data_IF_274561065218
#
_entry.id   IF_274561065218
#
_cell.length_a   1.000
_cell.length_b   1.000
_cell.length_c   1.000
_cell.angle_alpha   90.00
_cell.angle_beta   90.00
_cell.angle_gamma   90.00
#
_symmetry.space_group_name_H-M   'P 1'
#
loop_
_entity.id
_entity.type
_entity.pdbx_description
1 polymer ?
#
# COMPACT_ATOMS: atom_id res chain seq x y z
N UNK A 1 13.43 -9.10 13.41
CA UNK A 1 12.67 -10.15 12.71
C UNK A 1 12.77 -11.60 13.34
N UNK A 2 11.41 -12.42 13.19
CA UNK A 2 11.33 -13.23 14.09
C UNK A 2 12.13 -14.32 13.56
N UNK A 3 12.38 -14.94 12.37
CA UNK A 3 13.19 -15.66 11.65
C UNK A 3 11.90 -16.45 11.18
N UNK A 4 10.66 -16.41 11.21
CA UNK A 4 9.76 -17.10 10.82
C UNK A 4 9.53 -16.47 9.22
N UNK A 5 8.57 -17.89 8.39
CA UNK A 5 8.35 -17.73 7.35
C UNK A 5 7.44 -16.56 7.06
N UNK A 6 7.59 -16.12 5.85
CA UNK A 6 6.52 -14.51 5.28
C UNK A 6 4.97 -15.24 5.40
N UNK A 7 3.84 -14.65 5.77
CA UNK A 7 2.66 -15.01 5.75
C UNK A 7 1.78 -14.41 4.19
N UNK A 8 2.88 -13.95 3.53
CA UNK A 8 2.50 -13.01 2.39
C UNK A 8 3.26 -13.36 1.30
N UNK A 9 2.99 -12.46 0.04
CA UNK A 9 3.89 -12.76 -1.41
C UNK A 9 3.82 -11.60 -2.02
N UNK A 10 4.82 -11.27 -2.29
CA UNK A 10 5.14 -10.24 -3.07
C UNK A 10 4.82 -9.98 -4.54
N UNK A 11 4.12 -9.60 -5.63
CA UNK A 11 4.20 -9.96 -7.06
C UNK A 11 4.12 -8.64 -7.40
N UNK A 12 5.22 -8.97 -8.54
CA UNK A 12 5.49 -7.60 -9.66
C UNK A 12 4.22 -7.35 -10.32
N UNK A 13 3.45 -6.05 -10.63
CA UNK A 13 2.56 -6.09 -10.99
C UNK A 13 2.86 -5.87 -12.49
N UNK A 14 4.10 -4.52 -13.29
CA UNK A 14 4.70 -4.99 -14.14
C UNK A 14 6.21 -4.77 -13.98
N UNK A 15 7.01 -5.21 -15.13
CA UNK A 15 8.41 -5.54 -15.41
C UNK A 15 9.47 -4.41 -14.30
N UNK A 16 9.61 -5.07 -13.67
CA UNK A 16 10.04 -4.52 -12.13
C UNK A 16 11.86 -5.37 -12.15
N UNK A 17 12.78 -4.15 -11.54
CA UNK A 17 13.50 -4.44 -11.37
C UNK A 17 13.93 -4.31 -9.63
N UNK A 18 14.71 -5.45 -8.86
CA UNK A 18 14.29 -5.94 -7.38
C UNK A 18 15.70 -5.58 -7.01
N UNK A 19 15.51 -4.92 -5.83
CA UNK A 19 17.16 -4.84 -4.83
C UNK A 19 17.06 -5.58 -3.94
N UNK A 20 17.75 -6.86 -3.18
CA UNK A 20 17.60 -7.44 -2.20
C UNK A 20 18.73 -7.15 -1.10
N UNK A 21 18.54 -7.66 -0.40
CA UNK A 21 19.80 -7.55 0.99
C UNK A 21 18.54 -8.82 1.76
N UNK A 22 20.21 -9.45 1.97
CA UNK A 22 19.75 -10.86 2.88
C UNK A 22 19.82 -10.56 4.61
N UNK A 23 19.94 -11.08 5.56
CA UNK A 23 19.43 -10.93 6.93
C UNK A 23 21.46 -10.10 7.36
N UNK A 24 22.39 -10.96 6.90
CA UNK A 24 24.02 -10.90 7.70
C UNK A 24 24.54 -9.17 6.62
N UNK A 25 24.32 -9.19 5.42
CA UNK A 25 24.24 -8.01 4.93
C UNK A 25 23.91 -6.86 5.60
N UNK A 26 22.63 -6.81 5.84
CA UNK A 26 21.71 -5.84 6.32
C UNK A 26 22.00 -5.59 8.14
N UNK A 27 22.34 -6.63 8.70
CA UNK A 27 23.07 -6.43 10.24
C UNK A 27 24.68 -5.55 9.97
N UNK A 28 24.94 -6.14 9.10
CA UNK A 28 26.59 -5.31 8.94
C UNK A 28 26.33 -3.64 8.34
N UNK A 29 25.28 -3.87 7.59
CA UNK A 29 25.53 -1.98 7.05
C UNK A 29 24.68 -1.20 8.38
N UNK A 30 24.23 -2.28 9.39
CA UNK A 30 23.88 -1.13 10.55
C UNK A 30 24.89 -1.09 11.46
N UNK A 31 26.45 -1.30 11.50
CA UNK A 31 26.96 -1.47 12.07
C UNK A 31 28.72 -0.49 11.46
N UNK A 32 28.56 -1.03 9.80
CA UNK A 32 29.69 0.01 9.42
C UNK A 32 28.66 1.37 8.90
N UNK A 33 27.15 1.98 8.83
CA UNK A 33 26.76 2.98 9.01
C UNK A 33 25.41 3.07 9.46
N UNK A 34 25.52 3.67 10.60
CA UNK A 34 24.62 3.99 11.64
C UNK A 34 23.44 4.59 10.96
N UNK A 35 23.93 5.47 10.40
CA UNK A 35 23.00 6.30 9.74
C UNK A 35 21.60 5.95 8.94
N UNK A 36 21.91 4.40 8.34
CA UNK A 36 21.13 3.37 7.88
C UNK A 36 20.28 3.04 8.47
N UNK A 37 20.33 2.66 10.03
CA UNK A 37 19.41 2.23 11.17
C UNK A 37 18.28 3.63 11.42
N UNK A 38 18.70 4.48 11.48
CA UNK A 38 17.75 6.22 11.01
C UNK A 38 16.87 6.14 10.30
N UNK A 39 17.66 5.66 8.81
CA UNK A 39 16.61 5.42 7.95
C UNK A 39 15.93 4.34 7.59
N UNK A 40 16.05 3.31 8.56
CA UNK A 40 15.35 2.63 8.33
C UNK A 40 13.86 2.68 9.13
N UNK A 41 14.66 3.05 10.34
CA UNK A 41 13.93 3.33 11.54
C UNK A 41 12.29 5.12 10.97
N UNK A 42 12.87 5.41 10.11
CA UNK A 42 11.86 6.54 9.64
C UNK A 42 11.06 5.85 8.55
N UNK A 43 11.61 5.02 7.95
CA UNK A 43 10.54 4.28 7.33
C UNK A 43 9.49 3.53 7.17
N UNK A 44 10.31 2.48 8.41
CA UNK A 44 9.38 1.68 9.24
C UNK A 44 8.06 2.46 10.18
N UNK A 45 8.17 3.53 10.84
CA UNK A 45 7.29 4.86 11.59
C UNK A 45 6.41 5.42 10.17
N UNK A 46 7.26 5.10 8.90
CA UNK A 46 6.32 6.09 7.83
C UNK A 46 5.31 5.06 7.71
N UNK A 47 5.87 3.85 7.17
CA UNK A 47 4.61 2.26 6.76
C UNK A 47 3.83 2.46 8.40
N UNK A 48 4.11 2.09 8.94
CA UNK A 48 3.14 1.95 10.76
C UNK A 48 2.26 2.91 10.45
N UNK A 49 2.52 4.55 10.10
CA UNK A 49 1.65 5.53 10.16
C UNK A 49 0.38 5.24 9.20
N UNK A 50 1.23 4.89 7.79
CA UNK A 50 0.31 4.63 6.67
C UNK A 50 -0.89 3.26 7.18
N UNK A 51 0.01 2.65 7.51
CA UNK A 51 -0.84 1.23 7.50
C UNK A 51 -2.23 1.53 9.05
N UNK A 52 -1.54 2.29 9.93
CA UNK A 52 -2.71 2.66 11.07
C UNK A 52 -3.82 4.03 10.31
N UNK A 53 -3.79 4.29 9.74
CA UNK A 53 -4.66 5.23 8.87
C UNK A 53 -5.50 4.51 7.94
N UNK A 54 -5.13 4.07 7.29
CA UNK A 54 -5.52 3.07 6.20
C UNK A 54 -6.58 2.04 7.25
N UNK A 55 -6.15 1.79 8.14
CA UNK A 55 -7.31 0.99 9.09
C UNK A 55 -8.52 1.84 9.92
N UNK A 56 -8.28 2.67 10.14
CA UNK A 56 -9.18 4.19 9.91
C UNK A 56 -9.74 4.11 9.30
N UNK A 57 -9.29 4.46 7.94
CA UNK A 57 -10.42 4.93 7.25
C UNK A 57 -11.10 3.35 6.80
N UNK A 58 -10.73 2.63 6.74
CA UNK A 58 -11.53 1.26 6.44
C UNK A 58 -12.83 1.59 7.60
N UNK A 59 -12.51 1.80 8.63
CA UNK A 59 -13.33 1.56 9.84
C UNK A 59 -14.27 2.77 10.00
N UNK A 60 -13.83 3.74 9.33
CA UNK A 60 -14.93 4.75 9.52
C UNK A 60 -15.57 5.45 8.48
N UNK A 61 -15.03 5.27 7.09
CA UNK A 61 -15.24 5.69 5.82
C UNK A 61 -16.04 4.84 4.99
N UNK A 62 -16.87 5.09 4.23
CA UNK A 62 -17.82 4.54 3.19
C UNK A 62 -16.73 4.35 2.18
N UNK A 63 -17.64 3.21 0.88
CA UNK A 63 -16.76 2.96 -0.34
C UNK A 63 -16.62 3.87 -0.94
N UNK A 64 -17.49 4.83 -1.60
CA UNK A 64 -17.42 6.42 -1.89
C UNK A 64 -15.60 7.07 -1.39
N UNK A 65 -15.89 7.32 -0.43
CA UNK A 65 -14.91 8.20 0.42
C UNK A 65 -13.48 7.34 0.49
N UNK A 66 -13.70 6.34 0.59
CA UNK A 66 -12.14 5.16 0.05
C UNK A 66 -12.04 5.51 -1.07
N UNK A 67 -12.62 5.00 -1.57
CA UNK A 67 -12.14 5.38 -3.72
C UNK A 67 -11.85 6.75 -3.68
N UNK A 68 -12.27 7.62 -3.05
CA UNK A 68 -11.61 9.33 -3.65
C UNK A 68 -10.61 9.75 -2.94
N UNK A 69 -10.00 9.03 -1.91
CA UNK A 69 -8.77 8.89 -0.44
C UNK A 69 -7.60 8.22 -1.39
N UNK A 70 -8.28 7.03 -1.84
CA UNK A 70 -7.39 6.46 -2.56
C UNK A 70 -6.84 6.96 -4.05
N UNK A 71 -7.90 7.57 -4.89
CA UNK A 71 -7.04 8.56 -5.57
C UNK A 71 -6.55 9.69 -5.77
N UNK A 72 -6.66 10.58 -4.95
CA UNK A 72 -6.03 11.50 -4.21
C UNK A 72 -4.97 10.96 -3.58
N UNK A 73 -4.28 10.15 -2.78
CA UNK A 73 -3.34 9.49 -2.62
C UNK A 73 -2.45 8.96 -3.34
N UNK A 74 -2.60 8.16 -4.28
CA UNK A 74 -2.41 7.67 -5.79
C UNK A 74 -2.99 8.16 -6.92
N UNK A 75 -2.67 9.35 -7.55
CA UNK A 75 -3.50 9.78 -8.64
C UNK A 75 -3.09 9.19 -9.93
N UNK A 76 -1.78 8.57 -9.64
CA UNK A 76 -0.90 7.79 -11.05
C UNK A 76 -1.43 6.32 -11.37
N UNK A 77 -1.25 6.00 -9.95
CA UNK A 77 -1.74 4.43 -9.68
C UNK A 77 -3.01 3.69 -9.87
N UNK A 78 -4.34 4.18 -9.92
CA UNK A 78 -5.44 3.97 -10.22
C UNK A 78 -5.59 3.47 -11.93
N UNK A 79 -4.84 3.95 -12.66
CA UNK A 79 -4.57 4.08 -14.15
C UNK A 79 -3.60 2.42 -14.38
N UNK A 80 -2.20 2.06 -13.67
CA UNK A 80 -1.66 1.34 -13.57
C UNK A 80 -1.79 0.14 -12.89
N UNK A 81 -2.62 -0.10 -12.17
CA UNK A 81 -3.27 -0.97 -12.09
C UNK A 81 -4.86 -2.12 -12.11
N UNK A 82 -4.95 -3.45 -11.92
CA UNK A 82 -5.96 -4.10 -12.66
C UNK A 82 -7.22 -3.49 -11.32
N UNK A 83 -8.51 -3.38 -11.76
CA UNK A 83 -9.71 -2.36 -10.85
C UNK A 83 -10.22 -3.76 -10.05
N UNK A 84 -9.68 -4.88 -9.64
CA UNK A 84 -9.94 -6.37 -8.89
C UNK A 84 -8.73 -6.08 -7.71
N UNK A 85 -7.58 -5.27 -7.94
CA UNK A 85 -7.12 -4.60 -6.93
C UNK A 85 -7.13 -4.05 -6.35
N UNK A 86 -7.77 -2.46 -7.06
CA UNK A 86 -8.27 -1.83 -6.50
C UNK A 86 -9.61 -1.85 -5.55
N UNK A 87 -10.33 -2.75 -6.17
CA UNK A 87 -11.30 -3.25 -5.25
C UNK A 87 -10.86 -3.87 -3.61
N UNK A 88 -9.76 -4.84 -4.05
CA UNK A 88 -9.11 -5.49 -2.74
C UNK A 88 -8.55 -4.50 -1.40
N UNK A 89 -7.95 -3.54 -2.64
CA UNK A 89 -6.94 -2.58 -1.72
C UNK A 89 -8.13 -1.79 -0.62
N UNK A 90 -9.59 -1.69 -0.93
CA UNK A 90 -10.31 -0.60 -0.89
C UNK A 90 -11.47 -1.54 0.19
N UNK A 91 -10.95 -3.17 0.27
CA UNK A 91 -12.05 -4.34 0.79
C UNK A 91 -13.44 -3.69 0.42
N UNK A 92 -13.73 -4.03 -0.78
CA UNK A 92 -15.05 -4.18 -1.48
C UNK A 92 -14.54 -4.83 -2.99
N UNK A 93 -16.02 -5.42 -2.82
CA UNK A 93 -16.53 -6.59 -4.44
C UNK A 93 -15.48 -5.52 -5.55
N UNK A 94 -15.00 -6.51 -6.23
CA UNK A 94 -15.11 -5.52 -8.04
C UNK A 94 -16.59 -4.88 -8.65
N UNK A 95 -17.43 -5.92 -8.42
CA UNK A 95 -18.67 -5.57 -8.78
C UNK A 95 -19.09 -3.72 -8.07
N UNK A 96 -18.91 -3.80 -6.86
CA UNK A 96 -19.16 -2.73 -5.99
C UNK A 96 -18.21 -1.80 -6.36
N UNK A 97 -16.95 -1.66 -6.88
CA UNK A 97 -16.10 -0.92 -7.00
C UNK A 97 -16.94 -0.11 -8.56
N UNK A 98 -17.29 -0.71 -9.35
CA UNK A 98 -18.02 -0.48 -10.49
C UNK A 98 -19.31 0.54 -10.11
N UNK A 99 -20.11 0.06 -8.78
CA UNK A 99 -21.06 0.81 -8.87
C UNK A 99 -20.55 2.43 -8.09
N UNK A 100 -19.62 2.20 -7.95
CA UNK A 100 -19.13 3.50 -6.74
C UNK A 100 -18.49 4.39 -7.50
N UNK A 101 -17.62 4.03 -8.91
CA UNK A 101 -17.53 4.98 -9.83
C UNK A 101 -18.51 5.76 -10.58
N UNK A 102 -19.73 4.51 -10.68
CA UNK A 102 -20.78 5.24 -11.73
C UNK A 102 -21.65 6.13 -10.66
N UNK A 103 -21.73 5.88 -9.77
CA UNK A 103 -22.69 6.79 -8.84
C UNK A 103 -21.46 8.83 -8.51
N UNK A 104 -20.45 8.19 -8.44
CA UNK A 104 -19.51 9.47 -8.36
C UNK A 104 -19.17 10.39 -9.89
N UNK A 105 -19.49 9.88 -10.45
CA UNK A 105 -19.53 10.07 -11.95
C UNK A 105 -21.01 11.12 -12.23
N UNK A 106 -21.93 10.54 -11.82
CA UNK A 106 -23.43 11.25 -11.67
C UNK A 106 -23.33 12.40 -10.78
N UNK A 107 -22.52 12.33 -10.07
CA UNK A 107 -22.82 13.58 -8.86
C UNK A 107 -21.84 14.51 -8.95
N UNK A 108 -20.92 14.19 -10.15
CA UNK A 108 -20.19 15.74 -11.24
C UNK A 108 -20.61 16.43 -11.99
N UNK A 109 -21.90 15.94 -12.80
CA UNK A 109 -22.70 15.86 -13.63
C UNK A 109 -23.73 17.44 -12.39
#
# INVERSE_FOLDING_TARGET
MSGSPAKLNIQALEDSTILTIDRLHKEQLYTEMPKVEKLFRIMNQKSLAAMHLRMISMLYKNADQRYLEFNQKYPTLAQRIAQHQIAAYLGISHEFLSKVKKHLLKKKK
#
